data_IF_264762406419
#
_entry.id   IF_264762406419
#
_cell.length_a   1.000
_cell.length_b   1.000
_cell.length_c   1.000
_cell.angle_alpha   90.00
_cell.angle_beta   90.00
_cell.angle_gamma   90.00
#
_symmetry.space_group_name_H-M   'P 1'
#
loop_
_entity.id
_entity.type
_entity.pdbx_description
1 polymer ?
#
# COMPACT_ATOMS: atom_id res chain seq x y z
N UNK A 1 -7.70 4.57 5.53
CA UNK A 1 -6.41 3.51 5.20
C UNK A 1 -5.54 3.41 3.95
N UNK A 2 -6.42 2.30 3.84
CA UNK A 2 -5.88 0.81 2.65
C UNK A 2 -6.58 1.42 1.20
N UNK A 3 -7.83 2.34 0.90
CA UNK A 3 -8.42 3.24 -0.29
C UNK A 3 -7.68 4.20 -0.42
N UNK A 4 -7.04 5.16 0.50
CA UNK A 4 -6.02 6.06 -0.20
C UNK A 4 -4.64 5.46 -0.30
N UNK A 5 -4.30 4.48 0.18
CA UNK A 5 -2.79 4.01 -0.36
C UNK A 5 -3.37 3.78 -1.88
N UNK A 6 -4.05 3.15 -2.58
CA UNK A 6 -4.63 3.13 -3.47
C UNK A 6 -4.85 4.27 -4.53
N UNK A 7 -5.57 4.58 -3.83
CA UNK A 7 -5.79 6.23 -4.51
C UNK A 7 -4.97 7.16 -4.89
N UNK A 8 -4.04 7.48 -3.77
CA UNK A 8 -2.45 7.80 -3.54
C UNK A 8 -1.18 7.15 -5.48
N UNK A 9 -1.13 5.81 -5.31
CA UNK A 9 -0.82 4.90 -6.41
C UNK A 9 -1.02 5.61 -7.29
N UNK A 10 -2.29 5.49 -7.50
CA UNK A 10 -3.17 5.98 -8.89
C UNK A 10 -2.76 7.20 -9.55
N UNK A 11 -2.97 8.11 -8.63
CA UNK A 11 -2.42 9.58 -8.69
C UNK A 11 -1.87 9.76 -9.40
N UNK A 12 -0.61 8.92 -8.59
CA UNK A 12 0.64 9.63 -9.12
C UNK A 12 1.33 9.33 -10.64
N UNK A 13 0.98 8.54 -11.03
CA UNK A 13 1.20 7.84 -12.42
C UNK A 13 -0.39 8.54 -13.59
N UNK A 14 -1.69 7.68 -13.12
CA UNK A 14 -2.67 7.42 -14.42
C UNK A 14 -2.68 9.00 -14.49
N UNK A 15 -3.42 10.01 -13.42
CA UNK A 15 -3.60 11.22 -13.50
C UNK A 15 -2.86 12.13 -14.78
N UNK A 16 -1.40 11.99 -14.48
CA UNK A 16 -1.09 12.63 -15.05
C UNK A 16 -0.58 12.36 -16.62
N UNK A 17 -1.16 11.22 -17.14
CA UNK A 17 -0.67 10.62 -18.01
C UNK A 17 -1.99 11.08 -18.72
N UNK A 18 -3.38 11.51 -18.07
CA UNK A 18 -4.76 11.58 -18.73
C UNK A 18 -4.95 12.90 -18.95
N UNK A 19 -3.75 13.96 -18.05
CA UNK A 19 -3.83 15.91 -18.40
C UNK A 19 -3.26 16.42 -19.15
N UNK A 20 -2.17 15.23 -20.04
CA UNK A 20 -1.42 15.70 -20.68
C UNK A 20 -0.07 16.74 -20.09
N UNK A 21 0.08 16.96 -19.11
CA UNK A 21 0.74 17.39 -17.86
C UNK A 21 2.07 16.39 -18.02
N UNK A 22 1.96 15.30 -18.38
CA UNK A 22 3.18 14.84 -18.98
C UNK A 22 4.51 15.41 -19.87
N UNK A 23 3.87 16.39 -21.00
CA UNK A 23 4.79 16.88 -21.75
C UNK A 23 5.18 18.27 -21.08
N UNK A 24 4.39 18.77 -20.28
CA UNK A 24 5.35 19.77 -19.61
C UNK A 24 6.67 19.72 -18.56
N UNK A 25 6.20 18.35 -17.43
CA UNK A 25 6.98 17.91 -16.65
C UNK A 25 8.28 17.43 -17.86
N UNK A 26 8.32 17.11 -18.74
CA UNK A 26 9.80 16.73 -19.61
C UNK A 26 10.03 17.88 -20.46
N UNK A 27 10.04 18.84 -20.37
CA UNK A 27 10.57 20.34 -20.96
C UNK A 27 11.69 20.47 -19.52
N UNK A 28 11.64 20.13 -18.74
CA UNK A 28 12.66 20.37 -17.59
C UNK A 28 14.22 19.23 -17.67
N UNK A 29 14.93 19.45 -17.04
CA UNK A 29 15.91 19.06 -17.24
C UNK A 29 15.98 18.05 -16.44
N UNK A 30 15.17 17.34 -15.83
CA UNK A 30 15.10 16.15 -14.67
C UNK A 30 14.86 14.95 -15.75
N UNK A 31 15.67 14.21 -15.17
CA UNK A 31 15.54 13.00 -15.56
C UNK A 31 13.89 12.34 -15.18
N UNK A 32 13.34 11.59 -16.18
CA UNK A 32 12.11 10.83 -15.91
C UNK A 32 11.92 10.04 -14.75
N UNK A 33 12.84 9.19 -14.74
CA UNK A 33 13.34 8.35 -13.25
C UNK A 33 13.19 9.05 -11.56
N UNK A 34 13.58 10.22 -11.78
CA UNK A 34 13.99 11.12 -10.70
C UNK A 34 12.32 12.13 -10.78
N UNK A 35 11.82 12.35 -11.21
CA UNK A 35 10.44 12.83 -11.03
C UNK A 35 9.52 11.68 -10.14
N UNK A 36 9.63 10.52 -11.29
CA UNK A 36 8.70 9.56 -10.56
C UNK A 36 9.49 8.86 -8.91
N UNK A 37 10.19 8.75 -8.98
CA UNK A 37 11.28 8.58 -7.56
C UNK A 37 10.87 9.74 -6.34
N UNK A 38 10.32 10.95 -6.89
CA UNK A 38 10.76 11.84 -5.61
C UNK A 38 9.41 11.93 -5.80
N UNK A 39 8.20 11.12 -6.38
CA UNK A 39 6.34 11.23 -6.27
C UNK A 39 6.28 9.96 -5.15
N UNK A 40 6.59 8.99 -5.92
CA UNK A 40 7.04 8.11 -4.41
C UNK A 40 7.25 7.99 -3.25
N UNK A 41 8.62 8.91 -3.21
CA UNK A 41 8.93 9.52 -1.91
C UNK A 41 7.86 10.66 -1.11
N UNK A 42 7.65 11.18 -1.85
CA UNK A 42 6.21 12.13 -1.50
C UNK A 42 4.61 11.39 -0.93
N UNK A 43 4.49 10.67 -1.90
CA UNK A 43 3.58 9.56 -1.53
C UNK A 43 3.59 8.99 -0.20
N UNK A 44 4.74 8.13 -0.04
CA UNK A 44 5.41 7.44 1.14
C UNK A 44 5.67 8.30 2.31
N UNK A 45 5.99 9.71 2.59
CA UNK A 45 5.91 10.39 3.40
C UNK A 45 4.22 10.36 3.93
N UNK A 46 3.29 10.97 2.67
CA UNK A 46 2.23 11.26 3.23
C UNK A 46 1.86 9.98 3.71
N UNK A 47 1.59 8.33 3.63
CA UNK A 47 1.24 7.39 3.56
C UNK A 47 1.61 7.33 5.56
N UNK A 48 3.11 7.66 5.80
CA UNK A 48 3.84 7.75 6.68
C UNK A 48 2.99 8.65 7.68
N UNK A 49 2.48 9.79 7.42
CA UNK A 49 1.72 10.98 8.12
C UNK A 49 0.39 10.17 8.55
N UNK A 50 0.06 9.33 7.61
CA UNK A 50 -1.29 8.32 7.96
C UNK A 50 -1.55 7.89 9.02
N UNK A 51 -0.46 7.03 8.84
CA UNK A 51 0.23 5.94 9.91
C UNK A 51 0.56 6.23 11.33
N UNK A 52 1.16 7.38 10.98
CA UNK A 52 1.59 8.26 12.29
C UNK A 52 0.06 8.97 13.29
N UNK A 53 -0.59 9.70 12.15
CA UNK A 53 -2.10 10.18 12.94
C UNK A 53 -2.79 8.84 13.04
N UNK A 54 -3.38 7.91 12.93
CA UNK A 54 -3.98 6.38 12.85
C UNK A 54 -2.69 5.76 14.34
N UNK A 55 -1.91 5.58 14.57
CA UNK A 55 -1.37 5.30 15.32
C UNK A 55 -1.22 6.08 16.89
N UNK A 56 -1.48 7.52 16.65
CA UNK A 56 -1.66 7.95 17.91
C UNK A 56 -3.06 7.78 18.49
N UNK A 57 -4.00 7.63 17.58
CA UNK A 57 -5.48 7.61 17.75
C UNK A 57 -5.47 5.84 18.34
N UNK A 58 -4.82 5.36 17.75
CA UNK A 58 -4.72 3.86 18.04
C UNK A 58 -4.14 3.77 19.72
N UNK A 59 -2.85 4.09 20.18
CA UNK A 59 -2.75 4.86 21.10
C UNK A 59 -3.33 5.39 22.26
N UNK A 60 -3.89 6.27 22.23
CA UNK A 60 -5.24 6.65 23.19
C UNK A 60 -6.32 6.20 23.32
N UNK A 61 -6.66 5.26 22.52
CA UNK A 61 -8.10 4.54 22.37
C UNK A 61 -7.63 3.01 23.38
N UNK A 62 -6.31 2.63 23.22
CA UNK A 62 -5.99 1.33 23.93
C UNK A 62 -5.57 1.86 25.42
N UNK A 63 -5.23 2.97 25.71
CA UNK A 63 -4.68 3.47 26.89
C UNK A 63 -6.16 3.60 27.66
N UNK A 64 -7.20 3.97 27.26
CA UNK A 64 -8.18 4.79 27.84
C UNK A 64 -9.30 3.63 28.91
N UNK A 65 -9.30 2.58 28.02
CA UNK A 65 -10.25 1.50 28.74
C UNK A 65 -9.28 0.85 29.86
N UNK A 66 -7.95 0.38 29.78
CA UNK A 66 -7.86 -0.61 30.49
C UNK A 66 -5.76 -0.77 30.54
N UNK A 67 -5.12 0.16 30.51
CA UNK A 67 -4.29 0.72 31.15
C UNK A 67 -2.87 0.14 30.93
N UNK A 68 -2.90 -1.10 30.68
CA UNK A 68 -1.62 -2.11 30.80
C UNK A 68 -0.77 -1.38 29.83
N UNK A 69 0.69 -2.14 29.92
CA UNK A 69 2.11 -1.70 29.37
C UNK A 69 2.05 -2.72 27.64
N UNK A 70 1.26 -4.14 28.38
CA UNK A 70 1.09 -4.83 26.89
C UNK A 70 0.54 -4.28 25.68
N UNK A 71 -0.84 -3.51 26.54
CA UNK A 71 -1.32 -3.21 24.97
C UNK A 71 -0.98 -2.18 24.45
N UNK A 72 -0.21 -0.74 25.20
CA UNK A 72 0.89 -0.17 24.59
C UNK A 72 1.59 -0.64 23.77
N UNK A 73 2.22 -1.85 23.23
CA UNK A 73 2.79 -2.29 23.12
C UNK A 73 2.42 -3.21 21.94
N UNK A 74 1.18 -3.48 21.92
CA UNK A 74 0.16 -4.33 20.58
C UNK A 74 -0.41 -3.33 19.78
N UNK A 75 -0.83 -1.86 20.30
CA UNK A 75 -0.89 -0.73 19.86
C UNK A 75 -0.39 -0.04 19.07
N UNK A 76 1.47 0.01 18.84
CA UNK A 76 2.95 0.25 18.72
C UNK A 76 2.55 -1.00 17.10
N UNK A 77 2.38 -1.79 17.57
CA UNK A 77 3.10 -3.17 16.72
C UNK A 77 1.79 -3.20 15.49
N UNK A 78 0.41 -3.03 15.95
CA UNK A 78 -0.65 -2.87 15.18
C UNK A 78 -0.43 -1.70 14.55
N UNK A 79 -0.17 -0.59 14.74
CA UNK A 79 0.13 0.41 13.84
C UNK A 79 1.02 0.75 12.55
N UNK A 80 2.47 -0.11 13.31
CA UNK A 80 3.56 -0.31 12.15
C UNK A 80 2.67 -1.61 11.19
N UNK A 81 2.09 -2.56 11.71
CA UNK A 81 1.49 -3.52 10.91
C UNK A 81 0.96 -2.57 9.79
N UNK A 82 -0.18 -1.98 9.96
CA UNK A 82 -1.48 -0.85 9.31
C UNK A 82 -0.30 -0.44 8.18
N UNK A 83 0.72 0.17 8.60
CA UNK A 83 1.83 0.77 7.61
C UNK A 83 2.44 0.20 6.41
N UNK A 84 2.80 -1.16 6.84
CA UNK A 84 3.37 -2.24 6.55
C UNK A 84 2.29 -2.35 5.12
N UNK A 85 1.17 -2.62 5.25
CA UNK A 85 -0.14 -3.06 4.74
C UNK A 85 0.00 -1.79 3.67
N UNK A 86 -0.26 -0.96 4.13
CA UNK A 86 -0.34 0.26 2.82
C UNK A 86 0.36 0.63 1.85
N UNK A 87 2.06 0.23 2.30
CA UNK A 87 3.08 -0.03 1.57
C UNK A 87 3.10 -0.82 0.75
N UNK A 88 2.38 -2.06 1.07
CA UNK A 88 2.25 -2.95 -0.05
C UNK A 88 1.22 -2.57 -1.31
N UNK A 89 0.08 -2.36 -0.74
CA UNK A 89 -1.56 -1.70 -1.31
C UNK A 89 -1.12 -1.18 -2.09
N UNK A 90 -0.20 0.22 -1.89
CA UNK A 90 0.65 1.60 -2.65
C UNK A 90 1.09 0.92 -3.69
N UNK A 91 2.41 -0.31 -3.84
CA UNK A 91 3.39 -0.94 -4.58
C UNK A 91 2.48 -1.49 -5.35
N UNK A 92 1.17 -2.05 -5.09
CA UNK A 92 0.39 -3.32 -6.07
C UNK A 92 -0.74 -2.58 -7.42
N UNK A 93 -0.99 -1.13 -6.48
CA UNK A 93 -1.55 0.18 -6.80
C UNK A 93 -0.92 0.72 -8.17
N UNK A 94 0.58 1.06 -7.61
CA UNK A 94 1.60 1.78 -8.63
C UNK A 94 1.76 1.08 -10.00
N UNK A 95 2.20 -0.57 -9.56
CA UNK A 95 2.08 -1.54 -10.87
C UNK A 95 0.87 -1.35 -11.62
N UNK A 96 -0.40 -1.57 -10.72
CA UNK A 96 -2.05 -1.47 -11.84
C UNK A 96 -2.32 -0.49 -12.58
N UNK A 97 -1.26 0.76 -11.85
CA UNK A 97 -1.70 1.74 -12.52
C UNK A 97 -0.60 2.39 -14.01
N UNK A 98 0.22 1.64 -13.98
CA UNK A 98 1.45 1.12 -14.57
C UNK A 98 0.96 0.78 -16.34
N UNK A 99 -0.06 -0.21 -15.65
CA UNK A 99 -0.48 -1.00 -17.13
C UNK A 99 -1.87 -0.27 -17.59
N UNK A 100 -2.54 0.72 -17.29
CA UNK A 100 -3.76 1.03 -17.68
C UNK A 100 -3.47 2.13 -18.35
N UNK A 101 -4.24 2.64 -19.73
CA UNK A 101 -4.16 3.59 -20.41
C UNK A 101 -4.61 5.13 -20.24
N UNK A 102 -5.41 4.81 -19.19
CA UNK A 102 -6.71 5.79 -18.58
C UNK A 102 -6.88 6.28 -17.24
N UNK A 103 -6.82 7.45 -16.26
CA UNK A 103 -6.69 7.31 -15.36
C UNK A 103 -8.34 6.85 -14.42
N UNK A 104 -9.41 6.69 -15.26
CA UNK A 104 -10.74 5.69 -15.11
C UNK A 104 -10.31 4.29 -15.20
N UNK A 105 -9.65 3.76 -15.65
CA UNK A 105 -9.20 1.99 -15.94
C UNK A 105 -9.11 2.20 -14.92
N UNK A 106 -7.66 2.76 -14.54
CA UNK A 106 -6.46 2.54 -13.26
C UNK A 106 -7.30 2.29 -11.90
N UNK A 107 -8.02 3.60 -11.94
CA UNK A 107 -9.26 3.71 -10.20
C UNK A 107 -10.05 2.54 -10.61
N UNK A 108 -11.14 2.13 -11.19
CA UNK A 108 -11.47 0.69 -11.76
C UNK A 108 -10.79 -0.74 -10.92
N UNK A 109 -10.15 -0.30 -12.01
CA UNK A 109 -8.50 -1.92 -11.54
C UNK A 109 -7.70 -1.84 -10.21
N UNK A 110 -7.80 -0.62 -9.78
CA UNK A 110 -7.21 -0.41 -8.29
C UNK A 110 -8.19 -0.64 -7.08
N UNK A 111 -9.44 0.10 -7.43
CA UNK A 111 -10.02 -0.61 -6.41
C UNK A 111 -11.13 -1.42 -6.44
N UNK A 112 -10.98 -1.88 -7.57
CA UNK A 112 -11.46 -3.63 -7.84
C UNK A 112 -10.60 -4.65 -6.97
N UNK A 113 -9.56 -3.98 -7.75
CA UNK A 113 -8.34 -5.27 -6.84
C UNK A 113 -8.77 -5.56 -5.10
N UNK A 114 -8.77 -4.19 -4.77
CA UNK A 114 -8.91 -3.93 -3.38
C UNK A 114 -9.89 -4.76 -2.68
N UNK A 115 -11.35 -4.65 -3.35
CA UNK A 115 -12.60 -5.18 -3.13
C UNK A 115 -12.38 -7.24 -2.99
N UNK A 116 -11.72 -7.56 -4.26
CA UNK A 116 -11.07 -8.86 -4.48
C UNK A 116 -10.48 -9.22 -2.92
N UNK A 117 -9.53 -8.67 -3.01
CA UNK A 117 -8.80 -9.03 -1.52
C UNK A 117 -8.91 -9.08 -0.32
N UNK A 118 -9.91 -7.53 -0.23
CA UNK A 118 -11.38 -7.93 0.75
C UNK A 118 -12.16 -9.26 0.99
N UNK A 119 -12.57 -9.58 -0.18
CA UNK A 119 -13.46 -10.88 -0.64
C UNK A 119 -12.61 -12.33 0.18
N UNK A 120 -11.43 -12.14 -0.25
CA UNK A 120 -10.46 -13.25 -0.41
C UNK A 120 -10.38 -13.52 1.40
N UNK A 121 -10.33 -12.29 1.90
CA UNK A 121 -9.76 -12.13 3.49
C UNK A 121 -10.66 -12.66 4.24
N UNK A 122 -12.41 -12.72 3.75
CA UNK A 122 -13.72 -12.70 4.30
C UNK A 122 -13.46 -14.31 4.54
N UNK A 123 -13.24 -14.95 2.69
CA UNK A 123 -13.56 -15.83 2.73
C UNK A 123 -12.44 -16.93 3.18
N UNK A 124 -11.10 -16.37 3.48
CA UNK A 124 -9.89 -17.36 3.71
C UNK A 124 -10.44 -17.23 5.48
N UNK A 125 -10.75 -16.13 6.53
CA UNK A 125 -11.50 -15.93 7.37
C UNK A 125 -12.47 -17.01 8.30
N UNK A 126 -13.60 -16.82 6.95
CA UNK A 126 -14.93 -17.80 6.99
C UNK A 126 -14.21 -19.36 7.56
N UNK A 127 -13.84 -19.97 6.23
CA UNK A 127 -13.46 -21.23 5.40
C UNK A 127 -12.36 -21.84 6.57
N UNK A 128 -11.29 -21.17 7.35
CA UNK A 128 -10.08 -21.05 7.92
C UNK A 128 -9.29 -21.90 7.48
N UNK A 129 -8.86 -21.37 5.65
CA UNK A 129 -7.80 -22.42 4.87
C UNK A 129 -6.65 -21.16 4.76
N UNK A 130 -5.40 -21.91 5.54
CA UNK A 130 -4.63 -21.21 5.35
C UNK A 130 -3.52 -21.15 4.59
N UNK A 131 -3.88 -21.58 3.04
CA UNK A 131 -2.90 -21.33 2.42
C UNK A 131 -3.79 -20.07 1.68
N UNK A 132 -4.80 -19.59 1.47
CA UNK A 132 -5.28 -18.22 1.51
C UNK A 132 -5.02 -16.50 2.09
N UNK A 133 -4.03 -16.90 3.21
CA UNK A 133 -3.94 -16.18 4.50
C UNK A 133 -2.50 -15.45 3.41
N UNK A 134 -1.92 -16.75 2.00
CA UNK A 134 -0.75 -15.89 1.37
C UNK A 134 -0.76 -15.14 0.29
N UNK A 135 -2.44 -15.35 -0.28
CA UNK A 135 -2.86 -14.52 -1.39
C UNK A 135 -3.57 -13.16 -1.20
N UNK A 136 -3.74 -12.93 0.22
CA UNK A 136 -4.44 -11.46 0.93
C UNK A 136 -3.33 -10.39 1.73
N UNK A 137 -2.85 -9.49 0.77
CA UNK A 137 -1.78 -8.82 1.58
C UNK A 137 -2.66 -8.29 3.00
N UNK A 138 -3.93 -8.02 3.13
CA UNK A 138 -4.45 -7.79 4.45
C UNK A 138 -4.73 -8.92 5.44
N UNK A 139 -4.11 -9.65 5.23
CA UNK A 139 -3.84 -10.77 6.36
C UNK A 139 -2.27 -10.81 6.85
N UNK A 140 -1.76 -10.23 6.22
CA UNK A 140 0.09 -10.53 6.55
C UNK A 140 -0.02 -9.90 7.95
N UNK A 141 -0.49 -8.45 7.69
CA UNK A 141 -0.34 -7.57 9.36
C UNK A 141 -1.53 -7.80 10.04
N UNK A 142 -2.31 -8.35 10.10
CA UNK A 142 -3.75 -8.73 11.05
C UNK A 142 -3.51 -7.98 12.08
N UNK A 143 -4.73 -7.19 12.95
CA UNK A 143 -4.28 -6.71 13.75
C UNK A 143 -4.43 -7.15 14.65
N UNK A 144 -5.50 -8.42 15.23
CA UNK A 144 -5.53 -9.13 16.08
C UNK A 144 -4.40 -10.72 15.97
N UNK A 145 -3.96 -10.82 14.76
CA UNK A 145 -2.23 -11.57 15.17
C UNK A 145 -1.25 -10.94 15.29
N UNK A 146 -1.44 -9.76 14.87
CA UNK A 146 0.04 -8.89 15.19
C UNK A 146 0.26 -8.24 16.78
N UNK A 147 -1.45 -7.96 17.57
CA UNK A 147 -1.15 -7.92 18.44
C UNK A 147 -0.98 -9.48 19.39
N UNK A 148 -0.79 -9.99 19.10
CA UNK A 148 -0.76 -11.50 20.47
C UNK A 148 0.48 -12.12 20.03
N UNK A 149 0.54 -12.30 18.74
CA UNK A 149 1.83 -13.08 18.21
C UNK A 149 3.14 -12.48 17.72
N UNK A 150 2.87 -10.74 17.62
CA UNK A 150 4.00 -9.77 16.85
C UNK A 150 3.61 -9.93 15.19
N UNK A 151 4.76 -9.36 14.98
CA UNK A 151 5.10 -9.39 13.22
C UNK A 151 5.47 -10.59 13.15
N UNK A 152 5.06 -11.05 12.04
CA UNK A 152 5.76 -12.62 11.96
C UNK A 152 6.87 -12.11 10.69
N UNK A 153 8.39 -12.68 10.82
CA UNK A 153 9.13 -12.29 9.82
C UNK A 153 8.75 -13.00 8.41
N UNK A 154 8.14 -14.27 8.38
CA UNK A 154 7.85 -14.67 6.94
C UNK A 154 6.84 -13.40 6.30
N UNK A 155 5.97 -12.96 6.90
CA UNK A 155 4.92 -11.94 5.92
C UNK A 155 5.92 -10.73 5.73
N UNK A 156 6.99 -10.41 7.01
CA UNK A 156 7.25 -9.61 6.21
C UNK A 156 8.33 -9.36 5.17
N UNK A 157 8.61 -10.80 5.02
CA UNK A 157 10.15 -11.37 3.75
C UNK A 157 9.06 -11.32 2.90
N UNK A 158 7.80 -11.81 2.56
CA UNK A 158 7.04 -11.73 1.24
C UNK A 158 6.33 -10.50 1.14
N UNK A 159 6.23 -9.50 2.03
CA UNK A 159 5.79 -8.57 2.03
C UNK A 159 6.81 -7.57 0.98
N UNK A 160 8.21 -6.98 1.75
CA UNK A 160 9.18 -6.82 0.61
C UNK A 160 9.44 -7.13 -0.63
N UNK A 161 9.31 -8.53 -1.19
CA UNK A 161 9.67 -9.30 -2.36
C UNK A 161 8.01 -8.51 -3.15
N UNK A 162 7.04 -8.54 -2.80
CA UNK A 162 5.97 -8.39 -3.49
C UNK A 162 6.23 -6.53 -3.77
N UNK A 163 6.66 -6.24 -2.50
CA UNK A 163 6.77 -4.46 -2.81
C UNK A 163 8.00 -4.20 -3.99
N UNK A 164 8.96 -4.61 -4.01
CA UNK A 164 10.15 -4.74 -4.42
C UNK A 164 9.87 -5.38 -6.25
N UNK A 165 9.09 -6.60 -6.48
CA UNK A 165 8.27 -6.83 -7.26
C UNK A 165 7.80 -5.64 -8.53
N UNK A 166 7.01 -5.40 -7.96
CA UNK A 166 5.76 -4.54 -8.05
C UNK A 166 6.33 -2.95 -8.60
N UNK A 167 7.76 -2.42 -7.92
CA UNK A 167 8.14 -1.42 -7.85
C UNK A 167 8.90 -1.72 -9.29
N UNK A 168 9.44 -2.44 -9.55
CA UNK A 168 10.62 -3.25 -10.58
C UNK A 168 9.70 -3.43 -11.58
N UNK A 169 8.51 -3.83 -11.88
CA UNK A 169 7.77 -4.28 -12.92
C UNK A 169 7.12 -2.89 -13.37
N UNK A 170 6.44 -1.46 -12.66
CA UNK A 170 6.01 -0.77 -13.03
C UNK A 170 7.48 0.03 -13.96
N UNK A 171 8.54 0.04 -12.94
CA UNK A 171 9.78 0.91 -13.51
C UNK A 171 10.29 0.11 -14.68
N UNK A 172 10.05 -0.80 -15.03
CA UNK A 172 10.23 -1.32 -16.55
C UNK A 172 9.58 -1.15 -17.71
N UNK A 173 7.78 -1.09 -17.31
CA UNK A 173 7.35 -0.64 -18.35
C UNK A 173 7.44 0.73 -18.44
N UNK A 174 7.53 1.37 -17.37
CA UNK A 174 7.36 3.25 -17.41
C UNK A 174 8.95 3.37 -19.02
N UNK A 175 10.24 2.54 -18.34
CA UNK A 175 11.08 2.71 -19.27
C UNK A 175 11.50 1.96 -21.11
N UNK A 176 10.00 0.97 -21.02
CA UNK A 176 9.94 0.41 -22.50
C UNK A 176 8.93 0.96 -22.97
N UNK A 177 8.27 2.05 -22.65
CA UNK A 177 7.26 2.79 -23.91
C UNK A 177 8.05 3.82 -24.22
N UNK A 178 8.77 3.80 -24.75
CA UNK A 178 9.15 4.94 -26.09
C UNK A 178 7.70 5.11 -26.60
N UNK A 179 7.53 6.31 -26.74
CA UNK A 179 6.69 7.05 -27.77
C UNK A 179 6.63 7.71 -29.16
#
# INVERSE_FOLDING_TARGET
AYSYAIYLSISSIAKEKTQGTAEYLFTKPLGRNQIVIGKAAANVCNLFILAAVSGVCNYYTAIAPLGGLDQKNAALLTTVGLFLTEIILYSIGFWVSSLCKSYKQAMLFGFGALIVFYCIYFVAEYLCIPALFYLTPLKYFDVYAVAKDGISLMFLLISGVITFLSIFLAKNRWAGKEM
#
